data_IF_469004798158
#
_entry.id   IF_469004798158
#
_cell.length_a   1.000
_cell.length_b   1.000
_cell.length_c   1.000
_cell.angle_alpha   90.00
_cell.angle_beta   90.00
_cell.angle_gamma   90.00
#
_symmetry.space_group_name_H-M   'P 1'
#
loop_
_entity.id
_entity.type
_entity.pdbx_description
1 polymer ?
#
# COMPACT_ATOMS: atom_id res chain seq x y z
N UNK A 1 -34.83 56.45 29.72
CA UNK A 1 -35.33 55.07 29.36
C UNK A 1 -35.32 54.99 27.76
N UNK A 2 -33.78 54.48 27.42
CA UNK A 2 -33.51 54.48 25.87
C UNK A 2 -33.46 53.32 25.09
N UNK A 3 -34.50 52.57 24.06
CA UNK A 3 -35.34 51.47 24.18
C UNK A 3 -33.61 51.22 23.07
N UNK A 4 -32.99 50.31 22.97
CA UNK A 4 -31.61 49.66 22.00
C UNK A 4 -32.39 48.50 21.27
N UNK A 5 -32.39 48.64 20.43
CA UNK A 5 -32.72 47.50 19.44
C UNK A 5 -31.76 46.63 18.91
N UNK A 6 -32.61 45.01 18.91
CA UNK A 6 -31.52 44.22 18.73
C UNK A 6 -30.99 43.69 17.06
N UNK A 7 -30.16 43.56 16.75
CA UNK A 7 -29.90 42.93 15.41
C UNK A 7 -30.23 41.52 14.97
N UNK A 8 -31.05 41.42 14.32
CA UNK A 8 -31.37 40.19 13.64
C UNK A 8 -30.63 40.02 12.54
N UNK A 9 -29.29 39.10 12.97
CA UNK A 9 -28.70 38.15 12.56
C UNK A 9 -29.18 37.08 11.51
N UNK A 10 -29.04 37.52 9.55
CA UNK A 10 -29.12 36.88 8.72
C UNK A 10 -28.21 35.73 9.06
N UNK A 11 -28.49 34.15 9.28
CA UNK A 11 -27.53 33.31 8.79
C UNK A 11 -28.03 32.83 7.63
N UNK A 12 -26.76 33.41 6.47
CA UNK A 12 -26.83 32.43 5.17
C UNK A 12 -26.90 31.25 4.78
N UNK A 13 -27.02 30.11 4.67
CA UNK A 13 -26.50 28.70 4.60
C UNK A 13 -25.45 28.53 3.65
N UNK A 14 -24.37 28.42 4.56
CA UNK A 14 -23.24 27.85 3.73
C UNK A 14 -23.28 26.48 2.98
N UNK A 15 -23.83 26.20 1.70
CA UNK A 15 -23.56 25.03 1.06
C UNK A 15 -22.36 24.38 0.97
N UNK A 16 -21.89 23.72 1.92
CA UNK A 16 -20.60 23.49 1.47
C UNK A 16 -20.60 22.20 1.10
N UNK A 17 -20.53 21.95 -0.40
CA UNK A 17 -20.95 20.70 -1.57
C UNK A 17 -19.48 20.00 -0.90
N UNK A 18 -19.81 19.12 0.20
CA UNK A 18 -18.20 18.37 0.57
C UNK A 18 -18.73 17.04 -0.68
N UNK A 19 -17.55 17.79 -1.43
CA UNK A 19 -17.24 16.70 -2.47
C UNK A 19 -16.84 15.29 -2.12
N UNK A 20 -17.41 14.49 -1.73
CA UNK A 20 -16.68 13.02 -1.69
C UNK A 20 -15.97 12.15 -2.02
N UNK A 21 -14.75 12.22 -1.95
CA UNK A 21 -13.92 11.83 -2.76
C UNK A 21 -14.27 10.91 -1.39
N UNK A 22 -14.35 9.30 -1.82
CA UNK A 22 -14.13 7.74 -0.89
C UNK A 22 -12.29 7.96 -0.04
N UNK A 23 -12.47 8.46 0.96
CA UNK A 23 -11.46 8.47 1.90
C UNK A 23 -10.65 6.95 2.10
N UNK A 24 -11.13 6.06 1.47
CA UNK A 24 -10.56 4.98 1.51
C UNK A 24 -9.61 4.73 0.23
N UNK A 25 -10.08 5.54 -0.78
CA UNK A 25 -8.91 5.33 -2.12
C UNK A 25 -7.64 5.90 -1.55
N UNK A 26 -7.87 7.32 -1.25
CA UNK A 26 -6.25 8.45 -1.20
C UNK A 26 -5.61 7.91 0.50
N UNK A 27 -6.00 6.97 1.30
CA UNK A 27 -5.77 6.32 2.55
C UNK A 27 -5.13 4.91 2.12
N UNK A 28 -4.87 4.18 0.74
CA UNK A 28 -4.32 3.27 -0.04
C UNK A 28 -3.55 3.79 -0.70
N UNK A 29 -3.73 4.93 -1.50
CA UNK A 29 -2.51 5.71 -2.19
C UNK A 29 -1.44 6.08 -1.19
N UNK A 30 -1.58 6.45 -0.03
CA UNK A 30 -0.81 7.10 0.76
C UNK A 30 -0.13 6.14 1.64
N UNK A 31 -0.97 4.31 1.64
CA UNK A 31 -0.08 3.43 2.29
C UNK A 31 1.05 2.99 1.11
N UNK A 32 0.50 3.01 0.01
CA UNK A 32 2.07 2.38 -0.86
C UNK A 32 3.11 3.81 -1.06
N UNK A 33 2.38 4.89 -1.03
CA UNK A 33 3.85 5.89 -1.36
C UNK A 33 4.27 5.95 -0.34
N UNK A 34 3.93 5.63 1.36
CA UNK A 34 4.37 5.53 2.60
C UNK A 34 6.02 4.34 2.50
N UNK A 35 5.36 3.20 2.12
CA UNK A 35 5.95 1.94 1.80
C UNK A 35 7.17 2.56 0.75
N UNK A 36 7.07 2.88 -0.15
CA UNK A 36 7.97 2.82 -1.43
C UNK A 36 8.95 4.22 -0.91
N UNK A 37 8.63 5.30 0.03
CA UNK A 37 9.68 6.54 0.60
C UNK A 37 10.64 5.70 1.68
N UNK A 38 9.73 4.83 2.42
CA UNK A 38 10.47 4.34 3.60
C UNK A 38 12.20 3.57 2.59
N UNK A 39 11.53 2.80 1.77
CA UNK A 39 12.87 2.16 0.85
C UNK A 39 13.76 2.67 0.60
N UNK A 40 13.64 4.15 0.11
CA UNK A 40 14.44 5.28 -0.33
C UNK A 40 15.69 6.07 0.30
N UNK A 41 15.09 5.74 1.94
CA UNK A 41 15.82 6.34 2.75
C UNK A 41 17.04 5.19 3.17
N UNK A 42 17.80 4.11 2.32
CA UNK A 42 18.33 3.23 2.66
C UNK A 42 19.69 4.12 2.04
N UNK A 43 20.74 3.99 2.37
CA UNK A 43 21.79 5.24 1.74
C UNK A 43 22.50 4.38 1.03
N UNK A 44 22.60 3.12 0.61
CA UNK A 44 23.27 2.51 -0.42
C UNK A 44 22.44 1.29 -0.92
N UNK A 45 22.69 0.76 -2.26
CA UNK A 45 22.12 -0.28 -2.93
C UNK A 45 22.74 -1.52 -2.10
N UNK A 46 21.59 -2.37 -1.72
CA UNK A 46 22.00 -3.64 -1.11
C UNK A 46 22.15 -5.01 -2.01
N UNK A 47 23.55 -5.98 -1.41
CA UNK A 47 24.07 -6.21 -2.31
C UNK A 47 22.52 -7.75 -2.56
N UNK A 48 21.91 -8.10 -3.16
CA UNK A 48 21.11 -8.99 -3.50
C UNK A 48 21.67 -10.70 -3.02
N UNK A 49 22.51 -10.88 -2.71
CA UNK A 49 23.38 -11.98 -2.57
C UNK A 49 24.45 -11.80 -1.18
N UNK A 50 24.24 -10.98 -0.60
CA UNK A 50 24.98 -10.34 0.67
C UNK A 50 24.82 -10.98 2.22
N UNK A 51 24.45 -10.14 3.03
CA UNK A 51 24.07 -10.70 3.96
C UNK A 51 22.75 -10.51 4.53
N UNK A 52 21.93 -11.13 5.16
CA UNK A 52 20.21 -11.21 5.55
C UNK A 52 19.75 -10.12 5.34
N UNK A 53 20.45 -8.97 6.06
CA UNK A 53 19.50 -7.67 5.66
C UNK A 53 19.44 -6.96 4.34
N UNK A 54 20.77 -7.20 3.65
CA UNK A 54 20.90 -6.67 2.31
C UNK A 54 19.81 -7.66 1.36
N UNK A 55 19.43 -8.71 1.63
CA UNK A 55 18.81 -9.58 0.94
C UNK A 55 17.19 -9.23 1.32
N UNK A 56 17.03 -9.56 2.55
CA UNK A 56 15.62 -8.66 3.23
C UNK A 56 15.28 -7.39 2.59
N UNK A 57 16.04 -6.06 2.39
CA UNK A 57 16.05 -5.35 1.55
C UNK A 57 16.12 -5.03 0.10
N UNK A 58 16.68 -5.78 -0.49
CA UNK A 58 16.40 -6.78 -2.08
C UNK A 58 14.51 -6.98 -2.29
N UNK A 59 14.48 -7.81 -1.32
CA UNK A 59 12.91 -8.64 -1.17
C UNK A 59 11.74 -7.58 -1.13
N UNK A 60 12.19 -6.64 -0.27
CA UNK A 60 11.22 -5.37 0.10
C UNK A 60 11.21 -4.38 -1.38
N UNK A 61 12.19 -4.06 -1.31
CA UNK A 61 12.30 -2.94 -3.02
C UNK A 61 11.62 -3.87 -3.91
N UNK A 62 11.66 -5.55 -4.21
CA UNK A 62 10.79 -5.66 -5.52
C UNK A 62 9.61 -5.72 -4.87
N UNK A 63 9.06 -6.33 -3.87
CA UNK A 63 7.00 -5.97 -3.10
C UNK A 63 6.92 -4.94 -3.85
N UNK A 64 7.77 -3.89 -2.96
CA UNK A 64 6.97 -2.51 -3.35
C UNK A 64 6.87 -2.07 -5.02
N UNK A 65 7.77 -2.40 -5.82
CA UNK A 65 8.09 -2.84 -7.42
C UNK A 65 6.83 -3.09 -7.90
N UNK A 66 6.48 -4.10 -7.22
CA UNK A 66 5.62 -5.22 -7.53
C UNK A 66 3.77 -4.71 -7.29
N UNK A 67 3.64 -4.33 -5.76
CA UNK A 67 2.95 -3.76 -5.34
C UNK A 67 2.38 -2.18 -6.76
N UNK A 68 3.54 -1.25 -7.15
CA UNK A 68 3.29 -0.17 -7.71
C UNK A 68 2.60 -0.48 -9.52
N UNK A 69 3.22 -1.98 -9.97
CA UNK A 69 2.87 -2.40 -11.04
C UNK A 69 1.61 -2.81 -10.84
N UNK A 70 1.39 -3.58 -10.10
CA UNK A 70 -0.23 -4.20 -9.43
C UNK A 70 -1.17 -2.94 -9.87
N UNK A 71 -0.68 -1.32 -8.84
CA UNK A 71 -1.69 -0.72 -8.51
C UNK A 71 -2.03 0.18 -9.87
N UNK A 72 -1.56 -0.06 -11.10
CA UNK A 72 -1.12 0.62 -12.48
C UNK A 72 -2.54 -0.93 -13.14
N UNK A 73 -1.95 -1.99 -13.39
CA UNK A 73 -2.87 -2.56 -13.93
C UNK A 73 -4.15 -3.03 -13.20
N UNK A 74 -4.42 -3.04 -11.67
CA UNK A 74 -6.03 -2.81 -11.08
C UNK A 74 -6.68 -1.91 -11.35
N UNK A 75 -6.11 -0.64 -11.55
CA UNK A 75 -6.50 1.03 -11.78
C UNK A 75 -6.97 1.27 -10.45
N UNK A 76 -7.10 0.41 -9.18
CA UNK A 76 -7.70 0.50 -8.16
C UNK A 76 -6.73 0.81 -6.63
N UNK A 77 -6.71 1.81 -6.38
CA UNK A 77 -5.82 1.69 -4.82
C UNK A 77 -6.43 0.61 -3.86
N UNK A 78 -7.75 1.24 -3.75
CA UNK A 78 -8.75 0.13 -2.75
C UNK A 78 -8.30 -1.05 -2.93
N UNK A 79 -8.71 -2.02 -4.46
CA UNK A 79 -8.08 -3.31 -4.47
C UNK A 79 -6.66 -3.30 -4.46
N UNK A 80 -5.59 -2.80 -4.66
CA UNK A 80 -4.49 -2.88 -4.70
C UNK A 80 -4.67 -2.68 -2.51
N UNK A 81 -5.47 -2.14 -1.63
CA UNK A 81 -4.93 -2.46 -0.48
C UNK A 81 -5.88 -3.72 -0.08
N UNK A 82 -6.77 -3.98 -0.61
CA UNK A 82 -7.63 -5.67 -0.68
C UNK A 82 -6.67 -6.59 -1.14
N UNK A 83 -5.64 -6.82 -2.18
CA UNK A 83 -4.90 -7.83 -2.56
C UNK A 83 -3.71 -7.86 -1.22
N UNK A 84 -2.87 -6.49 -1.16
CA UNK A 84 -2.31 -6.54 -0.34
C UNK A 84 -2.12 -6.78 1.36
N UNK A 85 -3.31 -6.96 1.82
CA UNK A 85 -3.82 -7.32 3.19
C UNK A 85 -4.06 -9.29 3.23
N UNK A 86 -4.56 -9.57 2.13
CA UNK A 86 -4.98 -10.86 1.77
C UNK A 86 -3.68 -11.63 1.33
N UNK A 87 -2.73 -10.99 1.08
CA UNK A 87 -1.41 -11.22 0.41
C UNK A 87 -0.62 -11.69 2.00
N UNK A 88 -0.38 -10.85 2.66
CA UNK A 88 0.02 -10.60 3.94
C UNK A 88 -0.21 -11.51 4.81
N UNK A 89 -1.82 -12.01 5.02
CA UNK A 89 -1.95 -13.27 5.86
C UNK A 89 -1.89 -14.80 5.25
N UNK A 90 -1.82 -14.51 3.78
CA UNK A 90 -1.00 -16.34 3.17
C UNK A 90 0.18 -16.05 3.89
N UNK A 91 0.83 -15.31 3.59
CA UNK A 91 2.63 -15.12 3.56
C UNK A 91 2.77 -15.16 5.35
N UNK A 92 2.18 -14.60 6.11
CA UNK A 92 2.49 -15.21 7.87
C UNK A 92 1.87 -16.07 7.83
N UNK A 93 0.53 -16.96 7.20
CA UNK A 93 0.96 -18.85 7.67
C UNK A 93 2.06 -19.34 6.95
N UNK A 94 2.41 -19.07 5.85
CA UNK A 94 3.75 -19.45 4.91
C UNK A 94 4.97 -19.57 5.28
N UNK A 95 5.52 -18.32 6.44
CA UNK A 95 6.87 -17.74 7.29
C UNK A 95 6.79 -18.56 8.67
N UNK A 96 5.57 -18.86 9.33
CA UNK A 96 5.31 -19.51 10.40
C UNK A 96 6.70 -20.33 11.20
N UNK A 97 6.96 -21.27 9.98
CA UNK A 97 7.86 -22.25 10.33
C UNK A 97 9.26 -21.97 10.43
N UNK A 98 9.36 -20.52 10.00
CA UNK A 98 10.37 -20.14 10.17
C UNK A 98 10.20 -18.92 11.63
N UNK A 99 9.66 -18.95 11.74
CA UNK A 99 9.30 -17.58 13.47
C UNK A 99 10.37 -17.62 14.16
N UNK A 100 10.16 -16.39 14.97
CA UNK A 100 11.75 -16.24 15.32
C UNK A 100 13.00 -16.46 15.13
N UNK A 101 13.45 -16.61 13.85
CA UNK A 101 14.49 -16.82 13.04
C UNK A 101 14.34 -15.81 12.32
N UNK A 102 16.08 -15.62 11.66
CA UNK A 102 16.69 -14.35 11.16
C UNK A 102 16.25 -14.60 9.81
N UNK A 103 15.98 -16.03 9.36
CA UNK A 103 15.65 -16.50 8.02
C UNK A 103 13.74 -16.11 7.42
N UNK A 104 13.36 -15.48 8.66
CA UNK A 104 11.78 -15.00 8.46
C UNK A 104 11.23 -14.39 7.79
N UNK A 105 11.89 -12.94 7.79
CA UNK A 105 11.47 -11.80 6.97
C UNK A 105 11.84 -12.06 5.11
N UNK A 106 12.47 -13.41 5.10
CA UNK A 106 12.99 -13.78 3.87
C UNK A 106 12.08 -14.41 3.36
N UNK A 107 11.36 -15.50 4.33
CA UNK A 107 10.60 -16.65 3.90
C UNK A 107 9.00 -15.53 3.71
N UNK A 108 9.04 -14.50 4.28
CA UNK A 108 7.49 -14.03 4.00
C UNK A 108 7.63 -12.93 3.12
N UNK A 109 8.63 -12.15 3.09
CA UNK A 109 8.74 -11.12 1.72
C UNK A 109 8.94 -12.40 0.23
N UNK A 110 9.55 -13.45 0.45
CA UNK A 110 9.69 -14.54 -0.36
C UNK A 110 8.47 -14.67 -1.49
N UNK A 111 7.22 -14.80 -0.94
CA UNK A 111 5.99 -15.34 -0.56
C UNK A 111 5.61 -14.58 -1.23
N UNK A 112 5.08 -12.97 -0.52
CA UNK A 112 4.65 -12.04 -1.42
C UNK A 112 5.28 -11.62 -2.53
N UNK A 113 6.29 -11.52 -2.98
CA UNK A 113 6.53 -11.58 -3.86
C UNK A 113 6.63 -12.55 -5.19
N UNK A 114 6.46 -13.61 -4.90
CA UNK A 114 6.01 -15.01 -5.79
C UNK A 114 4.65 -14.57 -5.71
N UNK A 115 3.41 -14.42 -5.40
CA UNK A 115 2.19 -14.11 -5.04
C UNK A 115 2.05 -13.05 -5.99
N UNK A 116 2.86 -11.93 -5.96
CA UNK A 116 2.63 -10.59 -6.75
C UNK A 116 3.09 -10.78 -7.75
N UNK A 117 4.35 -11.59 -8.59
CA UNK A 117 4.72 -11.99 -9.45
C UNK A 117 3.36 -12.47 -10.19
N UNK A 118 3.04 -13.92 -9.95
CA UNK A 118 1.99 -14.46 -10.32
C UNK A 118 0.59 -13.96 -10.57
N UNK A 119 0.22 -13.09 -10.23
CA UNK A 119 -0.80 -12.32 -10.11
C UNK A 119 -0.82 -11.25 -11.32
N UNK A 120 0.39 -10.78 -11.48
CA UNK A 120 0.89 -9.90 -12.80
C UNK A 120 0.60 -10.50 -13.74
N UNK A 121 1.91 -11.47 -13.93
CA UNK A 121 1.74 -12.68 -14.96
C UNK A 121 0.27 -12.67 -15.49
N UNK A 122 -1.09 -13.34 -14.34
CA UNK A 122 -2.49 -13.60 -14.89
C UNK A 122 -2.94 -12.07 -15.53
N UNK A 123 -2.68 -11.23 -15.05
CA UNK A 123 -3.12 -10.04 -15.43
C UNK A 123 -3.07 -9.58 -16.68
N UNK A 124 -1.58 -9.28 -16.51
CA UNK A 124 -0.71 -8.73 -17.89
C UNK A 124 -0.85 -10.00 -19.30
N UNK A 125 -1.56 -11.04 -18.98
CA UNK A 125 -1.29 -12.30 -20.14
C UNK A 125 -2.64 -11.69 -21.14
N UNK A 126 -2.47 -11.56 -22.45
CA UNK A 126 -3.47 -10.82 -23.38
C UNK A 126 -4.81 -12.73 -23.28
N UNK A 127 -5.70 -11.95 -23.32
CA UNK A 127 -6.76 -13.47 -23.34
C UNK A 127 -6.34 -13.87 -24.58
N UNK A 128 -6.24 -15.54 -24.68
CA UNK A 128 -6.22 -16.15 -26.17
C UNK A 128 -7.60 -15.81 -26.90
N UNK A 129 -7.65 -15.73 -28.25
CA UNK A 129 -8.78 -15.58 -28.96
C UNK A 129 -9.12 -17.04 -29.10
#
# INVERSE_FOLDING_TARGET
MVSGSVPLLLLAPLVISAVLIPGSAQAADDSLNQSVQQLRRFPFQPDCDGNTQEIVACLWRQRNQNDVTLQRLLGSSALLEQWRTSRRQVCERAAAKAEGGSIHPIVWLGCENKLNAALIKEISQPLVP
#
